data_IF_390795243628
#
_entry.id   IF_390795243628
#
_cell.length_a   1.000
_cell.length_b   1.000
_cell.length_c   1.000
_cell.angle_alpha   90.00
_cell.angle_beta   90.00
_cell.angle_gamma   90.00
#
_symmetry.space_group_name_H-M   'P 1'
#
loop_
_entity.id
_entity.type
_entity.pdbx_description
1 polymer ?
#
# COMPACT_ATOMS: atom_id res chain seq x y z
N UNK A 1 4.58 22.26 -13.04
CA UNK A 1 3.82 21.48 -12.19
C UNK A 1 2.99 22.41 -11.45
N UNK A 2 1.68 22.24 -11.46
CA UNK A 2 0.31 23.33 -11.33
C UNK A 2 0.80 23.21 -8.92
N UNK A 3 0.20 24.28 -8.85
CA UNK A 3 -0.04 24.59 -7.42
C UNK A 3 -0.86 23.23 -6.70
N UNK A 4 -1.86 22.77 -7.40
CA UNK A 4 -2.87 21.38 -6.87
C UNK A 4 -2.32 20.24 -7.15
N UNK A 5 -1.47 20.10 -7.66
CA UNK A 5 0.34 18.82 -7.70
C UNK A 5 1.06 19.05 -6.64
N UNK A 6 1.50 20.56 -6.55
CA UNK A 6 2.52 20.69 -5.67
C UNK A 6 1.24 20.41 -3.99
N UNK A 7 0.68 20.79 -3.97
CA UNK A 7 -0.18 20.69 -3.09
C UNK A 7 -0.70 19.04 -2.64
N UNK A 8 -0.98 18.18 -3.52
CA UNK A 8 -1.12 16.85 -3.37
C UNK A 8 0.36 16.18 -2.77
N UNK A 9 1.50 16.27 -3.45
CA UNK A 9 2.80 16.24 -3.47
C UNK A 9 3.06 16.42 -1.52
N UNK A 10 2.50 17.45 -1.15
CA UNK A 10 2.66 17.64 0.41
C UNK A 10 2.00 16.69 1.08
N UNK A 11 0.66 16.64 0.90
CA UNK A 11 -0.04 15.54 1.88
C UNK A 11 -0.01 14.46 1.40
N UNK A 12 0.80 13.88 0.46
CA UNK A 12 1.38 12.10 0.57
C UNK A 12 2.69 12.18 1.23
N UNK A 13 3.47 13.29 1.23
CA UNK A 13 4.37 13.22 2.22
C UNK A 13 4.38 12.82 3.50
N UNK A 14 3.55 13.91 3.60
CA UNK A 14 2.72 14.09 5.19
C UNK A 14 2.28 12.38 5.69
N UNK A 15 1.66 11.83 4.62
CA UNK A 15 0.84 10.31 4.91
C UNK A 15 1.92 9.64 4.87
N UNK A 16 2.79 9.46 4.48
CA UNK A 16 3.90 8.90 4.13
C UNK A 16 4.59 8.81 5.45
N UNK A 17 5.12 10.11 5.91
CA UNK A 17 5.91 10.12 7.18
C UNK A 17 4.98 9.73 7.98
N UNK A 18 3.63 10.20 8.11
CA UNK A 18 2.63 9.13 9.47
C UNK A 18 2.64 7.56 9.44
N UNK A 19 2.75 7.04 8.33
CA UNK A 19 2.61 5.35 8.17
C UNK A 19 4.10 5.37 8.13
N UNK A 20 5.60 5.75 8.32
CA UNK A 20 6.33 5.49 8.43
C UNK A 20 6.57 5.32 10.05
N UNK A 21 6.04 6.53 10.93
CA UNK A 21 5.99 6.57 12.41
C UNK A 21 5.63 5.70 13.20
N UNK A 22 4.14 5.27 12.21
CA UNK A 22 2.73 4.29 12.90
C UNK A 22 3.71 2.80 13.50
N UNK A 23 4.83 2.13 12.83
CA UNK A 23 5.78 1.35 13.02
C UNK A 23 7.12 1.00 12.18
N UNK A 24 7.63 0.29 13.65
CA UNK A 24 9.07 0.43 13.66
C UNK A 24 9.53 -0.54 12.37
N UNK A 25 8.79 -1.69 12.11
CA UNK A 25 9.06 -2.28 10.46
C UNK A 25 7.23 -2.31 10.19
N UNK A 26 7.47 -2.75 8.82
CA UNK A 26 6.77 -3.02 7.77
C UNK A 26 6.88 -4.00 7.11
N UNK A 27 6.00 -5.45 7.51
CA UNK A 27 6.61 -6.07 7.02
C UNK A 27 5.84 -6.63 5.54
N UNK A 28 6.41 -7.19 4.40
CA UNK A 28 6.33 -7.40 3.23
C UNK A 28 5.73 -9.02 3.30
N UNK A 29 4.44 -8.84 2.51
CA UNK A 29 3.84 -10.26 2.78
C UNK A 29 3.32 -10.72 0.88
N UNK A 30 3.49 -11.85 1.55
CA UNK A 30 2.63 -12.32 0.24
C UNK A 30 2.22 -13.61 0.43
N UNK A 31 0.56 -13.76 -0.36
CA UNK A 31 -0.13 -14.77 -0.12
C UNK A 31 -0.90 -15.19 -1.04
N UNK A 32 -1.41 -16.44 -1.30
CA UNK A 32 -2.03 -17.48 -2.13
C UNK A 32 -3.38 -17.47 -1.62
N UNK A 33 -4.03 -17.49 -0.31
CA UNK A 33 -5.39 -17.65 -0.34
C UNK A 33 -5.37 -16.53 1.05
N UNK A 34 -7.16 -17.14 1.34
CA UNK A 34 -7.95 -15.84 2.40
C UNK A 34 -7.54 -16.42 4.06
N UNK A 35 -7.19 -17.96 4.01
CA UNK A 35 -7.39 -18.15 5.31
C UNK A 35 -5.56 -17.68 6.06
N UNK A 36 -4.68 -18.16 4.84
CA UNK A 36 -3.32 -17.76 5.12
C UNK A 36 -3.15 -16.28 5.33
N UNK A 37 -3.82 -15.24 4.75
CA UNK A 37 -3.39 -13.99 4.83
C UNK A 37 -4.70 -13.29 5.93
N UNK A 38 -5.59 -13.32 6.59
CA UNK A 38 -6.33 -13.27 7.56
C UNK A 38 -5.13 -13.76 9.22
N UNK A 39 -5.43 -14.61 8.79
CA UNK A 39 -4.55 -15.81 9.82
C UNK A 39 -3.10 -15.10 10.84
N UNK A 40 -2.16 -14.70 9.22
CA UNK A 40 -0.62 -14.18 9.28
C UNK A 40 -0.85 -12.72 9.67
N UNK A 41 -1.68 -11.76 9.25
CA UNK A 41 -1.81 -10.37 9.21
C UNK A 41 -2.71 -9.77 10.49
N UNK A 42 -3.68 -10.82 11.15
CA UNK A 42 -4.20 -11.08 12.18
C UNK A 42 -3.08 -10.76 13.34
N UNK A 43 -2.29 -11.94 13.40
CA UNK A 43 -1.05 -12.35 14.14
C UNK A 43 -0.58 -11.08 14.46
N UNK A 44 0.08 -10.53 13.07
CA UNK A 44 1.25 -9.47 13.22
C UNK A 44 0.31 -8.01 13.60
N UNK A 45 -0.71 -7.45 13.73
CA UNK A 45 -1.62 -6.65 14.53
C UNK A 45 -1.88 -7.00 15.72
N UNK A 46 -1.90 -7.77 16.12
CA UNK A 46 -1.90 -8.14 17.43
C UNK A 46 -0.78 -8.15 18.41
N UNK A 47 0.52 -8.43 17.81
CA UNK A 47 1.79 -8.48 17.62
C UNK A 47 2.17 -7.00 17.78
N UNK A 48 1.36 -6.06 17.33
CA UNK A 48 1.39 -4.63 17.38
C UNK A 48 2.34 -3.76 16.10
N UNK A 49 2.22 -4.84 15.10
CA UNK A 49 2.49 -4.26 13.63
C UNK A 49 1.27 -3.71 13.14
N UNK A 50 0.78 -3.01 12.73
CA UNK A 50 -0.06 -2.15 12.24
C UNK A 50 -0.45 -1.62 10.66
N UNK A 51 1.30 -2.29 10.15
CA UNK A 51 1.42 -1.34 8.70
C UNK A 51 2.17 -2.60 8.39
N UNK A 52 1.20 -3.09 7.22
CA UNK A 52 1.53 -4.45 6.42
C UNK A 52 1.31 -3.96 4.66
N UNK A 53 2.60 -4.58 4.07
CA UNK A 53 2.66 -4.26 2.58
C UNK A 53 2.51 -5.74 2.18
N UNK A 54 1.20 -5.73 1.28
CA UNK A 54 1.04 -6.95 0.36
C UNK A 54 1.22 -6.88 -0.92
N UNK A 55 2.24 -7.98 -1.58
CA UNK A 55 2.90 -7.56 -2.66
C UNK A 55 1.40 -8.40 -3.94
N UNK A 56 1.72 -7.86 -5.10
CA UNK A 56 1.43 -8.72 -6.04
C UNK A 56 1.94 -9.41 -6.58
N UNK A 57 3.05 -10.09 -6.41
CA UNK A 57 3.68 -11.13 -6.69
C UNK A 57 3.03 -12.31 -6.90
N UNK A 58 1.93 -12.85 -6.19
CA UNK A 58 0.91 -13.73 -6.69
C UNK A 58 -0.56 -12.81 -6.66
N UNK A 59 -1.20 -13.91 -7.74
CA UNK A 59 -2.33 -13.59 -8.82
C UNK A 59 -3.32 -13.34 -7.19
N UNK A 60 -3.48 -13.58 -5.91
CA UNK A 60 -4.15 -13.19 -4.59
C UNK A 60 -3.95 -11.86 -4.29
N UNK A 61 -3.08 -11.37 -4.55
CA UNK A 61 -2.84 -9.80 -3.66
C UNK A 61 -3.72 -8.99 -3.92
N UNK A 62 -4.28 -8.21 -4.83
CA UNK A 62 -5.43 -8.07 -4.78
C UNK A 62 -6.45 -8.04 -4.05
N UNK A 63 -6.92 -9.37 -3.86
CA UNK A 63 -8.20 -10.13 -3.04
C UNK A 63 -7.90 -9.87 -2.25
N UNK A 64 -6.52 -10.47 -1.57
CA UNK A 64 -6.00 -10.04 0.04
C UNK A 64 -5.80 -8.76 0.54
N UNK A 65 -5.61 -8.16 0.07
CA UNK A 65 -5.53 -6.35 0.14
C UNK A 65 -7.10 -5.92 0.37
N UNK A 66 -8.29 -6.39 0.11
CA UNK A 66 -9.39 -5.72 -0.19
C UNK A 66 -10.14 -6.80 1.11
N UNK A 67 -9.97 -7.98 1.06
CA UNK A 67 -10.33 -8.79 2.62
C UNK A 67 -9.64 -8.51 3.45
N UNK A 68 -8.56 -7.97 3.64
CA UNK A 68 -7.74 -7.14 4.92
C UNK A 68 -8.30 -5.58 5.37
N UNK A 69 -8.44 -5.41 4.47
CA UNK A 69 -9.10 -3.82 4.69
C UNK A 69 -10.18 -4.03 5.42
N UNK A 70 -11.10 -4.97 5.32
CA UNK A 70 -12.79 -4.89 5.42
C UNK A 70 -12.68 -5.93 7.05
N UNK A 71 -11.76 -6.95 6.87
CA UNK A 71 -11.41 -7.81 8.51
C UNK A 71 -10.30 -7.08 9.57
N UNK A 72 -9.46 -6.02 9.04
CA UNK A 72 -8.92 -5.18 9.79
C UNK A 72 -8.94 -4.08 9.45
N UNK A 73 -9.58 -2.93 9.55
CA UNK A 73 -9.87 -2.15 9.26
C UNK A 73 -9.38 -0.70 9.97
N UNK A 74 -8.84 -1.11 11.35
CA UNK A 74 -7.80 -0.21 11.67
C UNK A 74 -5.92 -0.54 11.41
N UNK A 75 -5.97 -1.50 10.46
CA UNK A 75 -4.63 -1.82 10.49
C UNK A 75 -4.51 -0.88 8.97
N UNK A 76 -3.10 -0.68 8.48
CA UNK A 76 -2.49 0.29 7.45
C UNK A 76 -1.90 -0.80 6.42
N UNK A 77 -3.06 -1.04 5.30
CA UNK A 77 -2.33 -2.07 4.21
C UNK A 77 -2.11 -1.41 2.77
N UNK A 78 -0.48 -1.71 2.86
CA UNK A 78 -0.31 -0.93 1.50
C UNK A 78 0.01 -2.09 0.28
N UNK A 79 0.48 -1.85 -0.82
CA UNK A 79 0.82 -2.92 -1.77
C UNK A 79 1.61 -2.77 -2.19
N UNK A 80 2.61 -4.31 -2.44
CA UNK A 80 3.67 -3.93 -3.04
C UNK A 80 4.22 -4.60 -4.36
N UNK A 81 5.28 -4.33 -5.09
CA UNK A 81 5.67 -5.36 -6.28
C UNK A 81 4.73 -3.80 -7.49
N UNK A 82 3.97 -2.79 -6.97
CA UNK A 82 3.65 -2.30 -8.49
C UNK A 82 4.62 -1.64 -9.21
N UNK A 83 3.80 -2.38 -10.39
CA UNK A 83 4.81 -2.04 -11.70
C UNK A 83 4.57 -0.61 -12.63
N UNK A 84 3.11 -0.06 -12.50
CA UNK A 84 2.36 0.38 -13.66
C UNK A 84 1.29 1.32 -13.25
N UNK A 85 0.91 1.93 -13.95
CA UNK A 85 -0.44 2.82 -13.18
C UNK A 85 -1.45 2.12 -13.03
N UNK A 86 -1.80 1.26 -14.14
CA UNK A 86 -2.98 -0.09 -14.14
C UNK A 86 -2.99 -0.52 -12.89
N UNK A 87 -1.90 -1.22 -12.37
CA UNK A 87 -1.52 -1.57 -11.28
C UNK A 87 -1.96 -0.80 -10.01
N UNK A 88 -1.27 0.51 -10.00
CA UNK A 88 -1.51 0.99 -8.95
C UNK A 88 -3.31 1.62 -9.03
N UNK A 89 -3.86 1.80 -9.75
CA UNK A 89 -5.26 2.19 -9.61
C UNK A 89 -5.59 0.40 -8.75
N UNK A 90 -5.36 -0.20 -9.46
CA UNK A 90 -6.49 -1.70 -9.25
C UNK A 90 -6.20 -1.88 -7.37
N UNK A 91 -4.70 -1.03 -6.97
CA UNK A 91 -4.51 -1.59 -5.66
C UNK A 91 -5.86 -0.16 -5.36
N UNK A 92 -5.71 1.00 -5.36
CA UNK A 92 -7.05 1.75 -4.75
C UNK A 92 -8.25 1.18 -4.82
N UNK A 93 -8.43 0.95 -5.85
CA UNK A 93 -9.81 0.06 -6.00
C UNK A 93 -9.49 -1.06 -4.74
N UNK A 94 -8.95 -1.90 -4.50
CA UNK A 94 -8.54 -3.01 -3.69
C UNK A 94 -9.10 -2.27 -1.85
N UNK A 95 -8.42 -1.01 -1.94
CA UNK A 95 -8.35 -0.52 -0.85
C UNK A 95 -7.02 -0.20 -0.01
N UNK A 96 -6.01 -0.28 -0.98
CA UNK A 96 -4.69 0.38 -0.35
C UNK A 96 -4.26 1.18 0.06
N UNK A 97 -3.54 1.77 1.50
CA UNK A 97 -3.47 2.52 2.35
C UNK A 97 -2.10 3.45 1.48
N UNK A 98 -1.39 2.58 0.72
CA UNK A 98 -0.28 2.75 0.36
C UNK A 98 0.28 2.34 -0.85
N UNK A 99 1.23 2.70 -1.63
CA UNK A 99 2.15 1.53 -3.10
C UNK A 99 3.18 1.53 -2.65
N UNK A 100 3.68 0.84 -2.96
CA UNK A 100 5.13 0.56 -3.31
C UNK A 100 5.57 0.11 -4.16
N UNK A 101 6.31 -0.01 -5.14
CA UNK A 101 7.03 0.09 -6.40
C UNK A 101 8.87 -0.48 -6.14
N UNK A 102 8.98 -1.30 -6.83
CA UNK A 102 10.28 -1.94 -6.59
C UNK A 102 11.41 -1.34 -7.78
N UNK A 103 11.18 -0.01 -8.17
CA UNK A 103 11.53 0.78 -8.75
C UNK A 103 10.99 1.85 -10.07
N UNK A 104 11.51 2.89 -9.76
CA UNK A 104 10.81 4.15 -10.64
C UNK A 104 10.89 4.37 -11.90
N UNK A 105 9.65 4.47 -12.54
CA UNK A 105 9.35 4.82 -13.90
C UNK A 105 9.07 6.41 -14.08
N UNK A 106 8.72 7.09 -14.89
CA UNK A 106 8.31 8.47 -15.17
C UNK A 106 6.65 8.14 -14.54
N UNK A 107 5.99 7.31 -15.41
CA UNK A 107 5.36 7.42 -15.54
C UNK A 107 3.87 6.83 -14.25
N UNK A 108 4.80 5.92 -13.22
CA UNK A 108 4.29 5.57 -11.68
C UNK A 108 4.74 6.50 -11.34
N UNK A 109 5.50 7.24 -11.32
CA UNK A 109 5.99 8.99 -10.58
C UNK A 109 4.78 9.85 -10.42
N UNK A 110 4.40 10.13 -12.05
CA UNK A 110 3.46 11.09 -12.02
C UNK A 110 2.40 10.74 -12.00
N UNK A 111 1.70 9.60 -12.03
CA UNK A 111 0.78 9.03 -11.54
C UNK A 111 0.31 8.95 -9.59
N UNK A 112 1.42 9.28 -9.23
CA UNK A 112 1.73 8.88 -7.50
C UNK A 112 1.53 10.70 -7.34
N UNK A 113 2.12 10.83 -8.04
CA UNK A 113 2.29 12.61 -7.76
C UNK A 113 0.68 13.38 -7.86
N UNK A 114 -0.54 12.46 -8.58
CA UNK A 114 -1.77 13.13 -8.62
C UNK A 114 -2.53 12.23 -7.99
N UNK A 115 -2.42 11.06 -7.35
CA UNK A 115 -3.14 10.10 -6.58
C UNK A 115 -3.48 10.56 -5.25
N UNK A 116 -4.27 10.38 -4.77
CA UNK A 116 -4.83 10.41 -3.23
C UNK A 116 -4.09 9.24 -2.21
N UNK A 117 -3.68 8.61 -2.84
CA UNK A 117 -2.58 7.06 -2.02
C UNK A 117 -1.73 7.11 -2.54
N UNK A 118 -0.96 7.76 -1.67
CA UNK A 118 0.94 8.12 -2.00
C UNK A 118 2.00 6.64 -2.07
N UNK A 119 2.87 6.78 -3.26
CA UNK A 119 3.75 6.02 -3.45
C UNK A 119 4.78 6.30 -2.63
N UNK A 120 5.48 5.20 -2.51
CA UNK A 120 6.71 4.94 -1.81
C UNK A 120 7.58 4.50 -2.94
N UNK A 121 8.88 5.19 -3.55
CA UNK A 121 9.31 4.52 -4.68
C UNK A 121 10.36 4.15 -4.60
N UNK A 122 10.95 2.86 -5.41
CA UNK A 122 12.31 2.20 -5.26
C UNK A 122 13.28 2.59 -5.80
#
# INVERSE_FOLDING_TARGET
>A
MTSLENTQIDINTKRIDQICAAAPVIPVLTFDNAEQAIGIASALVNGGLSVLEITLRSEYGLTAIKQLKQALPQAIIGAGTVLNPSQYQACIDAGADFIVSPGSTAELLQFGSQSTVPLLPG
#
